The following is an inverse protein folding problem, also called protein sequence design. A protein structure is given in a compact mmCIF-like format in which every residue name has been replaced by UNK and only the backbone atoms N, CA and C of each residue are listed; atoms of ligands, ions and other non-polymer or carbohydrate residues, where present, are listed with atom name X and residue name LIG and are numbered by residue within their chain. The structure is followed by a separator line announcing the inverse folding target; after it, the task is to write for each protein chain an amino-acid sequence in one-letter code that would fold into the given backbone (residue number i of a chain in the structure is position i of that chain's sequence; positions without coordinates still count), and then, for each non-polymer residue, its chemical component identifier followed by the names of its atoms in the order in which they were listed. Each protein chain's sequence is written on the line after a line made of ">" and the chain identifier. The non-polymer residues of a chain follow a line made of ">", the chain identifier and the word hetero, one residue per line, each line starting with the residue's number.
data_IF_242112964484
#
_entry.id   IF_242112964484
#
_cell.length_a   1.000
_cell.length_b   1.000
_cell.length_c   1.000
_cell.angle_alpha   90.00
_cell.angle_beta   90.00
_cell.angle_gamma   90.00
#
_symmetry.space_group_name_H-M   'P 1'
#
loop_
_entity.id
_entity.type
_entity.pdbx_description
1 polymer ?
#
# COMPACT_ATOMS: atom_id res chain seq x y z
N UNK A 1 12.36 -21.69 31.15
CA UNK A 1 11.19 -21.10 31.14
C UNK A 1 10.19 -21.35 30.14
N UNK A 2 8.97 -20.35 29.80
CA UNK A 2 7.76 -21.14 28.92
C UNK A 2 8.16 -19.84 27.94
N UNK A 3 8.86 -19.66 26.72
CA UNK A 3 8.84 -18.05 26.57
C UNK A 3 7.71 -18.29 25.27
N UNK A 4 7.58 -19.59 25.02
CA UNK A 4 6.29 -19.47 23.81
C UNK A 4 5.23 -19.81 24.44
N UNK A 5 4.15 -19.05 24.27
CA UNK A 5 3.03 -19.24 24.79
C UNK A 5 1.70 -19.39 23.64
N UNK A 6 0.66 -20.08 23.46
CA UNK A 6 -0.49 -20.35 22.99
C UNK A 6 -1.80 -20.73 23.07
N UNK A 7 -2.52 -20.31 22.14
CA UNK A 7 -3.57 -21.02 21.63
C UNK A 7 -3.96 -21.84 20.53
N UNK A 8 -4.33 -22.93 20.48
CA UNK A 8 -4.35 -23.74 19.11
C UNK A 8 -5.48 -23.95 19.17
N UNK A 9 -6.47 -23.97 18.23
CA UNK A 9 -8.04 -24.16 17.60
C UNK A 9 -7.82 -26.16 17.12
N UNK A 10 -9.31 -26.05 17.24
CA UNK A 10 -8.91 -27.97 16.50
C UNK A 10 -8.95 -27.79 15.00
N UNK A 11 -9.09 -26.70 14.76
CA UNK A 11 -8.84 -26.22 13.07
C UNK A 11 -7.69 -25.86 12.77
N UNK A 12 -6.74 -25.88 13.54
CA UNK A 12 -5.13 -25.97 13.74
C UNK A 12 -5.22 -24.15 13.39
N UNK A 13 -5.91 -23.43 13.64
CA UNK A 13 -5.83 -21.67 13.49
C UNK A 13 -4.78 -21.47 14.91
N UNK A 14 -4.07 -20.67 14.95
CA UNK A 14 -3.03 -20.31 15.84
C UNK A 14 -3.03 -18.79 16.88
N UNK A 15 -3.28 -18.36 17.82
CA UNK A 15 -2.35 -17.31 18.60
C UNK A 15 -1.18 -17.73 19.28
N UNK A 16 -0.32 -17.00 18.98
CA UNK A 16 0.93 -17.45 19.35
C UNK A 16 1.44 -16.25 20.08
N UNK A 17 2.55 -16.08 21.12
CA UNK A 17 2.66 -15.15 22.27
C UNK A 17 4.38 -15.37 22.03
N UNK A 18 5.49 -14.61 21.70
CA UNK A 18 7.40 -14.83 21.81
C UNK A 18 7.39 -14.24 22.82
N UNK A 19 7.61 -14.11 24.13
CA UNK A 19 8.11 -13.83 24.99
C UNK A 19 9.19 -12.76 24.90
N UNK A 20 10.06 -14.14 24.40
CA UNK A 20 11.62 -14.04 23.71
C UNK A 20 11.94 -12.59 22.79
N UNK A 21 11.19 -12.49 22.13
CA UNK A 21 11.06 -11.44 21.23
C UNK A 21 10.45 -10.56 21.22
N UNK A 22 9.03 -11.10 22.03
CA UNK A 22 8.03 -9.91 22.56
C UNK A 22 7.07 -9.71 21.06
N UNK A 23 6.84 -10.88 20.41
CA UNK A 23 5.79 -11.49 19.22
C UNK A 23 4.91 -11.75 19.54
N UNK A 24 3.58 -11.20 18.82
CA UNK A 24 2.44 -12.01 18.69
C UNK A 24 2.05 -11.94 16.97
N UNK A 25 1.47 -13.06 17.15
CA UNK A 25 1.32 -13.92 15.78
C UNK A 25 -0.22 -14.45 16.02
N UNK A 26 -1.03 -14.47 15.19
CA UNK A 26 -2.13 -15.07 14.69
C UNK A 26 -2.24 -15.24 13.34
N UNK A 27 -2.62 -17.03 13.04
CA UNK A 27 -2.28 -17.66 11.73
C UNK A 27 -3.46 -17.91 11.60
N UNK A 28 -3.81 -18.87 9.96
CA UNK A 28 -4.86 -19.74 9.67
C UNK A 28 -3.50 -21.02 8.84
N UNK A 29 -4.32 -22.55 9.14
CA UNK A 29 -3.35 -23.34 7.90
C UNK A 29 -3.48 -22.54 6.26
N UNK A 30 -4.69 -21.90 5.91
CA UNK A 30 -4.69 -21.40 4.69
C UNK A 30 -3.20 -20.64 4.51
N UNK A 31 -2.81 -20.12 5.46
CA UNK A 31 -2.24 -19.29 4.99
C UNK A 31 -1.86 -17.60 5.44
N UNK A 32 -3.17 -17.17 6.06
CA UNK A 32 -3.26 -15.89 6.35
C UNK A 32 -2.60 -15.61 7.97
N UNK A 33 -2.04 -14.06 8.44
CA UNK A 33 -0.95 -14.12 9.00
C UNK A 33 -1.26 -12.87 9.52
N UNK A 34 -1.63 -12.44 10.93
CA UNK A 34 -1.15 -11.14 11.67
C UNK A 34 0.15 -11.08 12.42
N UNK A 35 0.71 -10.37 12.41
CA UNK A 35 2.23 -10.67 13.37
C UNK A 35 2.91 -9.64 13.76
N UNK A 36 2.78 -9.37 15.26
CA UNK A 36 3.13 -7.76 15.82
C UNK A 36 4.77 -7.88 16.29
N UNK A 37 5.50 -7.46 15.99
CA UNK A 37 6.98 -7.99 16.48
C UNK A 37 7.85 -7.14 17.06
N UNK A 38 7.99 -6.77 18.51
CA UNK A 38 8.53 -5.48 19.14
C UNK A 38 10.02 -5.73 18.53
N UNK A 39 10.68 -6.54 18.42
CA UNK A 39 12.21 -6.77 18.46
C UNK A 39 12.64 -6.62 17.25
N UNK A 40 11.51 -6.64 15.82
CA UNK A 40 11.82 -6.67 14.95
C UNK A 40 10.98 -4.93 14.58
N UNK A 41 10.70 -4.46 15.43
CA UNK A 41 9.87 -2.96 15.03
C UNK A 41 8.95 -3.31 14.18
N UNK A 42 8.09 -3.65 13.78
CA UNK A 42 7.19 -3.95 12.82
C UNK A 42 5.94 -4.73 13.01
N UNK A 43 4.92 -4.39 12.13
CA UNK A 43 3.61 -5.11 12.35
C UNK A 43 3.33 -5.80 10.45
N UNK A 44 3.06 -6.94 10.67
CA UNK A 44 2.85 -7.52 9.42
C UNK A 44 1.03 -8.24 8.85
N UNK A 45 0.54 -7.75 7.59
CA UNK A 45 -0.18 -8.51 7.63
C UNK A 45 -0.42 -9.39 6.07
N UNK A 46 -0.32 -10.79 6.20
CA UNK A 46 -0.46 -11.28 5.30
C UNK A 46 -1.60 -12.37 4.57
N UNK A 47 -1.87 -12.36 3.48
CA UNK A 47 -2.93 -13.47 3.04
C UNK A 47 -2.22 -14.76 2.59
N UNK A 48 -3.25 -15.61 2.08
CA UNK A 48 -2.78 -16.71 1.30
C UNK A 48 -2.76 -16.65 -0.03
N UNK A 49 -3.30 -15.47 -0.79
CA UNK A 49 -2.80 -14.79 -2.38
C UNK A 49 -2.31 -14.26 -2.11
N UNK A 50 -1.27 -13.90 -1.43
CA UNK A 50 0.16 -13.06 -1.35
C UNK A 50 0.05 -11.40 -1.10
N UNK A 51 -1.22 -11.03 -0.71
CA UNK A 51 -1.22 -9.93 -0.70
C UNK A 51 -0.57 -9.68 0.55
N UNK A 52 -0.01 -8.52 0.96
CA UNK A 52 0.97 -7.71 2.08
C UNK A 52 0.43 -6.74 2.34
N UNK A 53 0.70 -6.36 3.89
CA UNK A 53 0.84 -4.80 4.44
C UNK A 53 1.82 -5.14 5.38
N UNK A 54 2.82 -4.15 5.33
CA UNK A 54 3.97 -3.73 6.22
C UNK A 54 3.83 -2.19 7.27
N UNK A 55 4.26 -2.21 8.03
CA UNK A 55 4.49 -1.24 8.55
C UNK A 55 5.86 -1.60 9.77
N UNK A 56 6.23 -0.53 9.70
CA UNK A 56 8.18 -0.47 9.97
C UNK A 56 8.75 0.52 10.25
N UNK A 57 9.84 0.95 10.93
CA UNK A 57 10.90 2.11 10.96
C UNK A 57 10.84 2.68 9.47
N UNK A 58 10.83 2.33 8.65
CA UNK A 58 11.01 2.92 7.42
C UNK A 58 9.82 3.25 6.71
N UNK A 59 8.13 3.07 7.48
CA UNK A 59 7.05 3.42 6.98
C UNK A 59 6.18 2.50 6.39
N UNK A 60 5.31 2.62 5.98
CA UNK A 60 4.14 1.83 5.26
C UNK A 60 4.21 1.44 4.35
N UNK A 61 3.85 -0.12 3.45
CA UNK A 61 4.04 -0.85 2.13
C UNK A 61 3.01 -1.92 2.19
N UNK A 62 2.36 -1.35 0.87
CA UNK A 62 0.96 -2.39 0.40
C UNK A 62 1.51 -2.95 -0.75
N UNK A 63 1.23 -4.44 -0.37
CA UNK A 63 1.88 -4.99 -1.88
C UNK A 63 1.01 -6.20 -2.64
N UNK A 64 0.35 -6.24 -3.85
CA UNK A 64 -0.68 -7.15 -3.97
C UNK A 64 -0.10 -7.71 -5.74
N UNK A 65 0.12 -8.82 -5.39
CA UNK A 65 0.48 -9.96 -7.01
C UNK A 65 -0.28 -8.95 -8.01
N UNK A 66 -1.81 -8.88 -7.92
CA UNK A 66 -2.87 -9.10 -9.05
C UNK A 66 -3.03 -7.18 -9.09
N UNK A 67 -4.12 -7.02 -8.20
CA UNK A 67 -4.50 -5.37 -8.02
C UNK A 67 -4.79 -4.83 -7.17
N UNK A 68 -4.67 -3.52 -6.45
CA UNK A 68 -5.26 -2.46 -5.85
C UNK A 68 -5.85 -1.82 -5.95
N UNK A 69 -7.43 -1.49 -5.78
CA UNK A 69 -8.53 -0.67 -5.61
C UNK A 69 -8.35 0.01 -4.63
N UNK A 70 -8.92 1.35 -4.78
CA UNK A 70 -9.20 2.49 -3.75
C UNK A 70 -10.19 3.43 -4.07
N UNK A 71 -11.54 3.41 -3.71
CA UNK A 71 -12.41 4.08 -3.44
C UNK A 71 -12.64 5.17 -2.50
N UNK A 72 -13.28 6.00 -2.70
CA UNK A 72 -13.46 7.10 -1.86
C UNK A 72 -15.12 7.65 -2.23
N UNK A 73 -15.56 7.85 -1.16
CA UNK A 73 -17.27 8.00 -1.54
C UNK A 73 -17.04 9.56 -1.39
N UNK A 74 -16.39 10.31 -0.87
CA UNK A 74 -16.47 11.75 -0.83
C UNK A 74 -15.27 12.38 -0.90
N UNK A 75 -13.76 12.01 -0.72
CA UNK A 75 -12.74 13.02 -1.11
C UNK A 75 -11.34 11.59 -0.79
N UNK A 76 -11.11 11.59 -2.01
CA UNK A 76 -8.81 11.17 -1.42
C UNK A 76 -8.39 11.77 -1.78
N UNK A 77 -7.55 12.48 -0.65
CA UNK A 77 -6.49 13.37 -0.96
C UNK A 77 -5.12 12.40 -0.67
N UNK A 78 -4.40 12.59 -1.67
CA UNK A 78 -2.60 11.87 -1.34
C UNK A 78 -1.91 13.34 -1.77
N UNK A 79 -0.83 13.40 -0.23
CA UNK A 79 -0.08 14.39 -0.47
C UNK A 79 0.97 13.70 0.07
N UNK A 80 2.28 14.02 -0.10
CA UNK A 80 3.76 14.29 0.19
C UNK A 80 4.64 15.29 0.82
N UNK A 81 5.06 15.53 1.50
CA UNK A 81 5.71 16.40 2.17
C UNK A 81 7.49 16.65 1.18
N UNK A 82 7.71 15.74 0.47
CA UNK A 82 9.23 15.99 -0.23
C UNK A 82 9.04 15.45 -1.53
N UNK A 83 8.50 14.51 -1.68
CA UNK A 83 7.96 13.80 -3.23
C UNK A 83 6.77 13.16 -3.35
N UNK A 84 6.24 13.03 -4.09
CA UNK A 84 5.32 12.19 -4.94
C UNK A 84 5.58 11.73 -6.43
N UNK A 85 6.05 10.04 -6.56
CA UNK A 85 6.25 9.38 -7.54
C UNK A 85 5.23 8.51 -7.96
N UNK A 86 4.56 8.39 -9.56
CA UNK A 86 3.59 7.52 -9.96
C UNK A 86 4.29 7.34 -11.30
N UNK A 87 4.87 6.20 -11.35
CA UNK A 87 5.18 4.93 -12.18
C UNK A 87 4.72 3.71 -12.45
N UNK A 88 4.09 3.82 -13.59
CA UNK A 88 3.30 2.63 -14.02
C UNK A 88 3.45 2.27 -15.91
N UNK A 89 3.14 1.18 -16.55
CA UNK A 89 3.53 0.90 -17.93
C UNK A 89 2.17 1.88 -18.47
N UNK A 90 1.39 1.94 -17.53
CA UNK A 90 0.27 3.50 -18.54
C UNK A 90 -0.59 3.78 -17.16
N UNK A 91 -0.28 5.07 -17.13
CA UNK A 91 -1.39 5.92 -16.39
C UNK A 91 -2.70 6.81 -17.49
N UNK A 92 -3.73 6.68 -16.76
CA UNK A 92 -5.00 6.92 -17.11
C UNK A 92 -5.41 7.99 -15.97
N UNK A 93 -5.63 9.18 -16.42
CA UNK A 93 -6.19 10.22 -15.19
C UNK A 93 -7.78 10.84 -16.10
N UNK A 94 -9.00 10.91 -15.23
CA UNK A 94 -9.69 11.09 -16.63
C UNK A 94 -10.88 11.46 -14.20
N UNK A 95 -11.11 13.00 -14.54
CA UNK A 95 -12.34 14.26 -13.92
C UNK A 95 -13.19 13.86 -14.80
N UNK A 96 -14.60 14.69 -14.85
CA UNK A 96 -15.72 14.93 -15.01
C UNK A 96 -16.00 15.88 -15.08
N UNK A 97 -15.31 17.07 -14.28
CA UNK A 97 -15.37 17.97 -14.29
C UNK A 97 -14.16 19.24 -14.57
N UNK A 98 -13.10 18.68 -13.69
CA UNK A 98 -11.74 19.74 -13.98
C UNK A 98 -10.35 18.48 -13.68
N UNK A 99 -9.65 18.88 -14.46
CA UNK A 99 -7.77 18.43 -13.50
C UNK A 99 -6.94 19.61 -13.56
N UNK A 100 -6.76 20.04 -12.14
CA UNK A 100 -5.92 20.69 -12.18
C UNK A 100 -4.33 20.04 -11.84
N UNK A 101 -2.99 20.75 -12.48
CA UNK A 101 -1.76 20.41 -12.30
C UNK A 101 -1.47 22.03 -11.79
N UNK A 102 -0.76 22.30 -10.75
CA UNK A 102 -0.10 23.23 -10.32
C UNK A 102 1.39 23.00 -10.14
N UNK A 103 2.24 23.70 -10.45
CA UNK A 103 3.67 23.59 -10.11
C UNK A 103 4.56 24.85 -10.45
N UNK A 104 5.98 24.96 -9.68
CA UNK A 104 6.80 25.78 -10.32
C UNK A 104 7.08 25.16 -11.74
N UNK A 105 7.24 24.02 -11.93
CA UNK A 105 7.67 23.96 -13.54
C UNK A 105 7.20 22.44 -13.61
N UNK A 106 6.43 22.21 -15.35
CA UNK A 106 6.02 21.13 -15.48
C UNK A 106 6.47 20.56 -16.96
N UNK A 107 7.43 19.33 -16.80
CA UNK A 107 7.79 18.93 -17.97
C UNK A 107 6.97 18.11 -18.66
N UNK A 108 6.44 17.64 -19.58
CA UNK A 108 5.79 16.81 -20.47
C UNK A 108 6.90 16.21 -21.57
N UNK A 109 6.99 14.98 -21.67
CA UNK A 109 8.00 14.30 -22.11
C UNK A 109 7.52 12.93 -22.76
N UNK A 110 7.22 13.00 -24.29
CA UNK A 110 6.60 11.58 -24.82
C UNK A 110 7.71 11.06 -25.81
N UNK A 111 8.47 10.00 -25.90
CA UNK A 111 9.28 9.30 -26.85
C UNK A 111 8.56 9.34 -27.89
N UNK A 112 6.87 8.83 -28.13
CA UNK A 112 6.41 9.27 -29.52
C UNK A 112 5.41 10.24 -29.43
N UNK A 113 4.35 10.11 -29.65
CA UNK A 113 3.15 11.49 -30.00
C UNK A 113 2.55 12.23 -28.74
N UNK A 114 2.88 12.86 -28.74
CA UNK A 114 1.73 14.14 -27.16
C UNK A 114 0.78 14.72 -28.34
N UNK A 115 -0.46 14.48 -28.41
CA UNK A 115 -1.55 14.89 -28.26
C UNK A 115 -2.07 15.95 -27.43
N UNK A 116 -2.45 16.79 -27.60
CA UNK A 116 -3.10 17.76 -26.72
C UNK A 116 -4.95 18.48 -27.44
N UNK A 117 -5.68 18.08 -27.10
CA UNK A 117 -6.87 18.49 -27.43
C UNK A 117 -7.76 18.92 -26.43
N UNK A 118 -7.81 20.07 -27.65
CA UNK A 118 -9.20 21.28 -26.58
C UNK A 118 -9.51 22.29 -27.59
N UNK A 119 -10.83 22.88 -27.21
CA UNK A 119 -11.07 24.05 -28.30
C UNK A 119 -10.29 25.15 -28.52
N UNK A 120 -9.79 25.67 -27.23
CA UNK A 120 -8.63 26.37 -26.86
C UNK A 120 -7.48 25.99 -25.99
N UNK A 121 -5.97 26.28 -26.26
CA UNK A 121 -5.01 26.06 -25.78
C UNK A 121 -4.56 27.31 -25.69
N UNK A 122 -4.50 27.87 -24.73
CA UNK A 122 -3.38 28.54 -24.34
C UNK A 122 -2.12 28.42 -24.19
N UNK A 123 -1.04 29.25 -24.52
CA UNK A 123 0.35 28.76 -24.40
C UNK A 123 0.46 30.62 -23.94
N UNK A 124 1.02 31.24 -23.14
CA UNK A 124 1.79 32.30 -22.98
C UNK A 124 3.55 32.21 -22.61
#
# INVERSE_FOLDING_TARGET
>A
ANDKKGFTTRSKMHLSFDDGTKTITIDTPAGNRITLDEAGTKIEITDQNGNKVTMDSAGIKVESPLAIEIKAGTNLTLSAAASLSISAASVSIKADADVSMEGAIAKLSSQGITEVTGSIVKIN
#
